data_IF_488519504314
#
_entry.id   IF_488519504314
#
_cell.length_a   1.000
_cell.length_b   1.000
_cell.length_c   1.000
_cell.angle_alpha   90.00
_cell.angle_beta   90.00
_cell.angle_gamma   90.00
#
_symmetry.space_group_name_H-M   'P 1'
#
loop_
_entity.id
_entity.type
_entity.pdbx_description
1 polymer ?
#
# COMPACT_ATOMS: atom_id res chain seq x y z
N UNK A 1 28.44 74.08 14.05
CA UNK A 1 27.10 73.72 14.78
C UNK A 1 26.53 72.14 14.04
N UNK A 2 27.13 71.28 14.69
CA UNK A 2 27.44 70.02 13.66
C UNK A 2 25.77 69.36 14.31
N UNK A 3 24.89 68.77 13.74
CA UNK A 3 23.53 68.32 14.25
C UNK A 3 23.81 66.87 14.49
N UNK A 4 23.46 66.72 15.68
CA UNK A 4 23.66 65.00 16.21
C UNK A 4 22.60 64.06 15.28
N UNK A 5 22.73 63.18 14.65
CA UNK A 5 21.73 62.22 14.26
C UNK A 5 21.60 60.74 15.44
N UNK A 6 20.60 60.64 15.69
CA UNK A 6 20.05 59.99 16.70
C UNK A 6 19.39 58.73 16.25
N UNK A 7 20.04 57.42 16.28
CA UNK A 7 20.07 56.15 16.08
C UNK A 7 18.98 55.72 17.09
N UNK A 8 17.51 54.93 16.48
CA UNK A 8 16.50 54.16 16.79
C UNK A 8 16.76 52.88 16.65
N UNK A 9 17.40 51.86 17.63
CA UNK A 9 17.40 50.79 17.71
C UNK A 9 15.65 49.82 17.09
N UNK A 10 15.57 49.70 16.37
CA UNK A 10 14.43 49.07 15.70
C UNK A 10 14.75 47.69 16.17
N UNK A 11 13.71 46.86 17.37
CA UNK A 11 13.94 45.49 17.62
C UNK A 11 13.30 44.88 16.76
N UNK A 12 13.79 43.80 15.93
CA UNK A 12 12.85 42.48 15.51
C UNK A 12 12.75 41.49 16.37
N UNK A 13 11.26 41.62 16.77
CA UNK A 13 10.88 40.41 17.37
C UNK A 13 9.93 39.44 16.15
N UNK A 14 10.85 38.52 15.89
CA UNK A 14 10.72 37.32 14.99
C UNK A 14 10.29 36.44 16.20
N UNK A 15 8.72 36.45 15.83
CA UNK A 15 7.73 34.95 16.84
C UNK A 15 7.83 33.96 15.67
N UNK A 16 8.94 33.10 16.39
CA UNK A 16 8.91 31.51 15.89
C UNK A 16 7.68 30.88 15.92
N UNK A 17 6.46 30.78 15.29
CA UNK A 17 4.91 29.98 15.18
C UNK A 17 5.72 28.58 15.19
N UNK A 18 6.17 27.84 16.41
CA UNK A 18 6.39 26.37 15.87
C UNK A 18 5.17 25.60 16.44
N UNK A 19 4.32 25.50 15.43
CA UNK A 19 3.13 24.72 15.46
C UNK A 19 3.65 23.23 15.29
N UNK A 20 3.76 22.72 16.66
CA UNK A 20 3.65 21.07 16.21
C UNK A 20 2.49 20.59 16.49
N UNK A 21 2.40 20.07 14.82
CA UNK A 21 1.20 19.47 14.35
C UNK A 21 1.10 18.05 15.60
N UNK A 22 0.30 17.88 16.49
CA UNK A 22 -0.39 16.63 16.91
C UNK A 22 -0.81 15.85 16.33
N UNK A 23 -0.42 14.98 15.17
CA UNK A 23 -1.09 13.61 15.24
C UNK A 23 -1.68 12.92 16.44
N UNK A 24 -2.98 13.01 15.77
CA UNK A 24 -4.02 12.18 16.55
C UNK A 24 -3.84 11.09 16.08
N UNK A 25 -3.22 10.26 16.85
CA UNK A 25 -3.01 8.61 16.95
C UNK A 25 -4.61 7.96 17.12
N UNK A 26 -5.19 7.63 15.64
CA UNK A 26 -6.36 7.01 16.28
C UNK A 26 -6.15 5.21 16.69
N UNK A 27 -7.24 4.64 17.18
CA UNK A 27 -7.43 3.70 17.38
C UNK A 27 -7.81 2.44 16.83
N UNK A 28 -7.96 1.21 16.35
CA UNK A 28 -8.38 0.68 15.21
C UNK A 28 -10.09 1.09 14.63
N UNK A 29 -10.16 0.64 16.23
CA UNK A 29 -11.96 1.34 16.01
C UNK A 29 -12.33 2.50 15.36
N UNK A 30 -11.27 3.62 15.88
CA UNK A 30 -11.49 4.91 15.69
C UNK A 30 -11.25 4.95 13.80
N UNK A 31 -10.44 4.25 13.39
CA UNK A 31 -10.19 4.26 11.82
C UNK A 31 -11.11 3.13 11.23
N UNK A 32 -11.45 2.32 11.90
CA UNK A 32 -12.40 1.66 10.92
C UNK A 32 -13.99 2.22 11.25
N UNK A 33 -14.37 3.21 12.36
CA UNK A 33 -15.08 4.19 12.45
C UNK A 33 -15.46 5.30 11.13
N UNK A 34 -14.67 5.73 11.03
CA UNK A 34 -14.08 6.38 9.85
C UNK A 34 -13.83 6.14 8.68
N UNK A 35 -13.33 5.03 8.42
CA UNK A 35 -13.55 4.25 7.15
C UNK A 35 -15.05 3.72 6.79
N UNK A 36 -15.87 3.71 7.88
CA UNK A 36 -17.58 2.89 7.91
C UNK A 36 -18.26 4.79 7.26
N UNK A 37 -17.78 5.70 8.15
CA UNK A 37 -18.90 6.71 7.84
C UNK A 37 -18.13 7.03 6.38
N UNK A 38 -17.15 7.11 5.88
CA UNK A 38 -16.64 7.48 4.26
C UNK A 38 -17.45 6.83 3.32
N UNK A 39 -17.12 5.27 3.79
CA UNK A 39 -18.20 4.21 3.10
C UNK A 39 -19.50 4.27 2.52
N UNK A 40 -20.21 4.99 3.66
CA UNK A 40 -22.12 4.80 4.01
C UNK A 40 -21.90 6.11 3.26
N UNK A 41 -21.26 7.20 3.32
CA UNK A 41 -21.49 8.74 2.49
C UNK A 41 -20.96 8.49 1.29
N UNK A 42 -20.33 7.70 1.01
CA UNK A 42 -19.89 7.20 -0.91
C UNK A 42 -21.03 6.36 -1.13
N UNK A 43 -21.56 5.09 -0.34
CA UNK A 43 -22.79 4.90 -0.61
C UNK A 43 -24.10 5.72 -0.92
N UNK A 44 -24.14 6.11 -0.28
CA UNK A 44 -25.49 7.54 -0.21
C UNK A 44 -25.23 7.98 -1.22
N UNK A 45 -24.14 8.51 -2.16
CA UNK A 45 -24.12 9.47 -3.43
C UNK A 45 -24.56 8.66 -4.44
N UNK A 46 -24.82 7.01 -4.54
CA UNK A 46 -24.92 6.39 -5.64
C UNK A 46 -26.13 6.29 -6.16
N UNK A 47 -26.31 6.16 -7.32
CA UNK A 47 -27.31 5.79 -7.74
C UNK A 47 -28.07 4.30 -7.58
N UNK A 48 -29.32 3.59 -7.42
CA UNK A 48 -29.43 2.14 -7.19
C UNK A 48 -29.04 1.21 -7.76
N UNK A 49 -28.78 1.41 -8.93
CA UNK A 49 -27.82 0.74 -10.28
C UNK A 49 -26.19 0.52 -9.68
N UNK A 50 -25.44 1.82 -9.70
CA UNK A 50 -24.34 2.03 -9.22
C UNK A 50 -24.35 1.45 -7.53
N UNK A 51 -25.23 1.60 -6.81
CA UNK A 51 -25.34 0.89 -5.56
C UNK A 51 -25.39 -0.69 -5.39
N UNK A 52 -26.14 -1.08 -6.30
CA UNK A 52 -26.14 -2.43 -6.66
C UNK A 52 -24.50 -3.66 -7.37
N UNK A 53 -24.20 -2.66 -7.97
CA UNK A 53 -22.50 -2.97 -8.97
C UNK A 53 -21.64 -2.25 -7.83
N UNK A 54 -21.87 -1.81 -6.82
CA UNK A 54 -20.48 -1.66 -5.86
C UNK A 54 -20.66 -3.00 -4.90
N UNK A 55 -21.73 -3.18 -4.26
CA UNK A 55 -22.11 -4.01 -3.64
C UNK A 55 -22.03 -5.68 -3.17
N UNK A 56 -21.27 -6.22 -2.73
CA UNK A 56 -21.13 -7.50 -2.73
C UNK A 56 -21.43 -8.08 -1.28
N UNK A 57 -21.66 -9.74 -1.38
CA UNK A 57 -21.50 -10.42 -0.57
C UNK A 57 -20.38 -10.69 0.31
N UNK A 58 -19.93 -10.48 1.74
CA UNK A 58 -18.97 -10.71 2.53
C UNK A 58 -17.80 -11.97 2.00
N UNK A 59 -18.90 -12.97 2.09
CA UNK A 59 -18.39 -14.42 2.40
C UNK A 59 -18.64 -14.91 0.66
N UNK A 60 -18.75 -13.82 -0.47
CA UNK A 60 -18.34 -13.94 -1.78
C UNK A 60 -17.31 -14.31 -2.36
N UNK A 61 -16.92 -14.78 -3.27
CA UNK A 61 -15.74 -15.41 -3.74
C UNK A 61 -15.10 -14.48 -4.71
N UNK A 62 -15.67 -13.22 -4.97
CA UNK A 62 -15.42 -11.56 -5.24
C UNK A 62 -14.43 -10.97 -4.05
N UNK A 63 -14.50 -11.34 -2.71
CA UNK A 63 -13.74 -10.57 -1.99
C UNK A 63 -12.05 -10.90 -2.35
N UNK A 64 -12.03 -12.34 -2.35
CA UNK A 64 -10.57 -12.87 -2.44
C UNK A 64 -9.96 -12.95 -4.29
N UNK A 65 -11.00 -12.37 -5.40
CA UNK A 65 -10.69 -12.35 -6.54
C UNK A 65 -10.40 -10.74 -7.04
N UNK A 66 -8.49 -10.67 -6.60
CA UNK A 66 -7.78 -9.32 -7.02
C UNK A 66 -7.22 -9.45 -7.77
N UNK A 67 -6.67 -8.69 -8.81
CA UNK A 67 -6.01 -7.67 -9.56
C UNK A 67 -5.10 -6.73 -9.69
N UNK A 68 -4.34 -6.77 -10.34
CA UNK A 68 -3.18 -5.88 -10.67
C UNK A 68 -2.61 -5.63 -12.58
N UNK A 69 -3.41 -6.57 -12.96
CA UNK A 69 -3.52 -6.64 -14.76
C UNK A 69 -4.52 -5.92 -15.61
N UNK A 70 -4.29 -5.52 -16.89
CA UNK A 70 -5.27 -5.02 -17.31
C UNK A 70 -6.88 -6.38 -17.06
N UNK A 71 -7.83 -6.21 -17.08
CA UNK A 71 -9.17 -6.88 -17.13
C UNK A 71 -9.99 -6.30 -16.90
N UNK A 72 -10.94 -6.74 -17.25
CA UNK A 72 -12.72 -6.70 -16.87
C UNK A 72 -12.45 -6.55 -15.67
N UNK A 73 -13.39 -5.28 -14.62
CA UNK A 73 -13.49 -5.52 -12.95
C UNK A 73 -14.41 -5.20 -12.77
N UNK A 74 -14.96 -5.74 -11.55
CA UNK A 74 -16.44 -5.67 -11.42
C UNK A 74 -16.33 -4.10 -10.29
N UNK A 75 -17.68 -3.93 -9.78
CA UNK A 75 -17.59 -2.75 -8.91
C UNK A 75 -18.09 -1.10 -9.49
N UNK A 76 -17.97 0.02 -9.08
CA UNK A 76 -18.25 1.07 -9.63
C UNK A 76 -16.96 1.98 -9.98
N UNK A 77 -16.58 1.99 -11.19
CA UNK A 77 -15.49 3.19 -11.65
C UNK A 77 -15.56 4.62 -11.41
N UNK A 78 -14.35 4.71 -10.91
CA UNK A 78 -14.29 6.37 -11.01
C UNK A 78 -15.17 7.22 -12.18
N UNK A 79 -14.89 6.46 -13.90
CA UNK A 79 -15.44 6.71 -15.14
C UNK A 79 -16.73 6.99 -15.34
N UNK A 80 -17.66 6.16 -14.15
CA UNK A 80 -18.75 6.49 -14.22
C UNK A 80 -19.53 7.09 -13.38
N UNK A 81 -19.07 7.68 -12.56
CA UNK A 81 -19.56 8.67 -11.84
C UNK A 81 -19.53 9.85 -11.44
N UNK A 82 -20.35 10.83 -10.86
CA UNK A 82 -20.92 12.41 -11.31
C UNK A 82 -19.47 12.88 -10.40
N UNK A 83 -19.31 13.82 -10.05
CA UNK A 83 -18.05 14.76 -9.56
C UNK A 83 -18.48 14.78 -7.96
N UNK A 84 -19.51 14.84 -7.44
CA UNK A 84 -19.59 14.17 -6.19
C UNK A 84 -19.74 13.30 -5.85
N UNK A 85 -19.96 12.10 -6.50
CA UNK A 85 -19.37 10.77 -6.05
C UNK A 85 -18.01 10.34 -6.30
N UNK A 86 -17.46 10.78 -7.30
CA UNK A 86 -16.24 10.65 -7.18
C UNK A 86 -15.31 11.47 -5.69
N UNK A 87 -15.58 12.52 -5.77
CA UNK A 87 -15.14 12.81 -4.33
C UNK A 87 -15.67 12.09 -2.64
N UNK A 88 -16.70 11.77 -2.46
CA UNK A 88 -17.42 10.80 -1.63
C UNK A 88 -16.21 9.09 -2.09
N UNK A 89 -15.94 8.99 -3.16
CA UNK A 89 -15.10 7.88 -3.55
C UNK A 89 -13.97 8.26 -3.21
N UNK A 90 -13.06 9.03 -3.29
CA UNK A 90 -11.55 9.63 -3.13
C UNK A 90 -11.67 9.63 -1.69
N UNK A 91 -12.70 10.12 -0.63
CA UNK A 91 -12.76 10.22 0.47
C UNK A 91 -12.69 8.96 1.42
N UNK A 92 -13.04 7.79 0.84
CA UNK A 92 -13.37 6.73 1.52
C UNK A 92 -11.42 6.01 1.67
N UNK A 93 -10.99 6.22 0.22
CA UNK A 93 -9.70 6.01 -0.17
C UNK A 93 -8.41 6.60 1.04
N UNK A 94 -8.70 8.29 1.12
CA UNK A 94 -8.13 8.93 2.26
C UNK A 94 -8.47 8.38 3.26
N UNK A 95 -9.74 8.30 3.58
CA UNK A 95 -10.16 7.55 5.33
C UNK A 95 -8.91 6.27 5.87
N UNK A 96 -9.05 5.95 4.59
CA UNK A 96 -8.60 4.56 4.73
C UNK A 96 -6.66 3.97 4.58
N UNK A 97 -6.34 5.43 4.43
CA UNK A 97 -4.86 5.40 4.09
C UNK A 97 -3.73 5.89 4.64
N UNK A 98 -2.64 6.67 5.00
CA UNK A 98 -1.91 7.59 5.61
C UNK A 98 -2.07 8.72 4.58
N UNK A 99 -1.54 9.83 4.87
CA UNK A 99 -1.40 10.72 3.87
C UNK A 99 -0.47 10.52 2.55
N UNK A 100 0.51 9.82 3.29
CA UNK A 100 1.44 9.08 2.02
C UNK A 100 1.50 8.08 1.06
N UNK A 101 0.60 7.14 1.74
CA UNK A 101 -0.13 6.49 1.23
C UNK A 101 -1.45 6.64 -0.25
N UNK A 102 -2.01 7.46 0.56
CA UNK A 102 -3.05 8.63 -0.36
C UNK A 102 -2.23 9.24 -1.51
N UNK A 103 -0.95 9.92 -1.11
CA UNK A 103 -0.77 10.58 -2.13
C UNK A 103 0.52 9.56 -2.96
N UNK A 104 1.07 8.36 -2.83
CA UNK A 104 1.20 7.39 -3.61
C UNK A 104 0.55 7.24 -4.87
N UNK A 105 -0.72 6.67 -4.00
CA UNK A 105 -1.96 6.82 -4.94
C UNK A 105 -2.82 7.16 -5.79
N UNK A 106 -2.74 8.36 -5.61
CA UNK A 106 -3.11 9.33 -6.33
C UNK A 106 -2.16 9.34 -7.67
N UNK A 107 -0.50 9.47 -7.16
CA UNK A 107 0.13 9.98 -8.25
C UNK A 107 0.48 8.82 -9.24
N UNK A 108 0.52 7.39 -8.26
CA UNK A 108 0.42 6.40 -9.40
C UNK A 108 -0.97 6.32 -10.68
N UNK A 109 -1.93 6.74 -9.83
CA UNK A 109 -3.61 6.67 -10.89
C UNK A 109 -3.02 7.97 -11.73
N UNK A 110 -2.36 8.90 -11.92
CA UNK A 110 -2.26 10.04 -12.50
C UNK A 110 -1.58 9.54 -13.73
N UNK A 111 -0.15 8.46 -13.38
CA UNK A 111 0.86 7.88 -14.50
C UNK A 111 0.08 7.32 -15.67
N UNK A 112 -1.29 6.51 -15.28
CA UNK A 112 -1.95 6.45 -16.38
C UNK A 112 -2.39 7.47 -17.78
N UNK A 113 -2.38 8.75 -17.47
CA UNK A 113 -2.46 10.02 -18.19
C UNK A 113 -0.99 9.49 -18.84
N UNK A 114 0.16 9.67 -18.64
CA UNK A 114 1.56 9.89 -19.22
C UNK A 114 1.54 8.46 -19.96
N UNK A 115 0.72 7.59 -19.53
CA UNK A 115 0.89 6.57 -20.76
C UNK A 115 -0.28 6.53 -21.83
N UNK A 116 -1.24 7.24 -21.07
CA UNK A 116 -2.17 7.40 -22.52
C UNK A 116 -2.14 8.05 -23.61
N UNK A 117 -1.27 9.56 -23.26
CA UNK A 117 -0.67 10.30 -23.83
C UNK A 117 0.51 9.79 -24.86
N UNK A 118 1.38 8.73 -24.42
CA UNK A 118 2.41 7.53 -25.05
C UNK A 118 1.80 6.35 -26.14
N UNK A 119 1.19 5.82 -25.94
CA UNK A 119 0.28 5.17 -26.11
C UNK A 119 -0.90 4.86 -27.27
N UNK A 120 -1.77 6.03 -26.50
CA UNK A 120 -2.95 6.14 -27.14
C UNK A 120 -3.98 5.39 -27.31
N UNK A 121 -3.99 4.53 -25.85
CA UNK A 121 -5.09 3.26 -25.36
C UNK A 121 -6.17 3.74 -24.22
N UNK A 122 -6.88 3.66 -24.44
CA UNK A 122 -8.58 3.93 -23.68
C UNK A 122 -8.02 3.00 -22.46
N UNK A 123 -7.46 1.87 -22.15
CA UNK A 123 -6.96 0.90 -21.16
C UNK A 123 -6.06 2.17 -19.81
N UNK A 124 -5.42 3.14 -20.60
CA UNK A 124 -5.06 3.70 -19.89
C UNK A 124 -5.84 4.64 -19.55
N UNK A 125 -6.28 5.16 -18.24
CA UNK A 125 -7.01 5.93 -17.91
C UNK A 125 -7.33 5.69 -16.40
N UNK A 126 -6.54 7.11 -15.59
CA UNK A 126 -6.58 7.75 -14.48
C UNK A 126 -8.35 7.34 -13.26
N UNK A 127 -9.31 7.16 -14.28
CA UNK A 127 -10.55 6.96 -13.72
C UNK A 127 -11.62 5.90 -13.51
N UNK A 128 -10.47 4.60 -14.49
CA UNK A 128 -10.26 2.80 -14.32
C UNK A 128 -9.88 2.48 -13.51
N UNK A 129 -10.25 3.23 -12.12
CA UNK A 129 -10.12 2.64 -10.70
C UNK A 129 -11.63 2.50 -10.24
N UNK A 130 -11.73 1.61 -9.46
CA UNK A 130 -13.52 0.16 -9.05
C UNK A 130 -13.20 0.54 -7.60
N UNK A 131 -14.38 0.63 -7.54
CA UNK A 131 -15.16 0.20 -5.71
C UNK A 131 -16.36 -0.71 -5.35
N UNK A 132 -15.33 -1.51 -4.78
CA UNK A 132 -16.13 -2.61 -3.87
C UNK A 132 -16.40 -3.17 -3.24
N UNK A 133 -17.19 -3.03 -2.27
CA UNK A 133 -17.81 -2.71 -0.78
C UNK A 133 -18.33 -4.35 -0.45
N UNK A 134 -17.93 -5.19 0.09
CA UNK A 134 -18.67 -6.53 0.71
C UNK A 134 -18.79 -6.66 2.38
N UNK A 135 -20.37 -6.73 2.01
CA UNK A 135 -21.31 -6.56 3.62
C UNK A 135 -21.81 -5.36 3.45
N UNK A 136 -22.27 -5.23 4.46
CA UNK A 136 -22.79 -3.46 4.97
C UNK A 136 -21.71 -3.09 6.07
N UNK A 137 -21.28 -1.80 5.51
CA UNK A 137 -20.41 -0.75 6.25
C UNK A 137 -21.14 -0.40 7.60
N UNK A 138 -20.54 -1.47 9.16
CA UNK A 138 -21.16 -1.02 9.71
C UNK A 138 -19.88 -0.93 11.12
N UNK A 139 -19.97 0.34 12.38
CA UNK A 139 -19.43 0.54 13.24
C UNK A 139 -19.02 -0.79 14.29
N UNK A 140 -20.24 -2.34 14.29
CA UNK A 140 -20.63 -2.72 15.09
C UNK A 140 -20.20 -4.12 14.28
N UNK A 141 -20.38 -4.21 12.72
CA UNK A 141 -20.76 -5.25 11.73
C UNK A 141 -19.19 -5.40 11.13
N UNK A 142 -19.10 -6.87 10.69
CA UNK A 142 -18.14 -6.92 9.79
C UNK A 142 -18.29 -7.23 8.24
N UNK A 143 -17.41 -6.09 7.81
CA UNK A 143 -17.91 -5.81 6.64
C UNK A 143 -16.19 -5.81 5.83
N UNK A 144 -16.00 -5.54 4.28
CA UNK A 144 -14.66 -5.19 3.86
C UNK A 144 -15.14 -4.20 2.36
N UNK A 145 -13.95 -3.53 2.09
CA UNK A 145 -14.36 -2.69 0.54
C UNK A 145 -12.60 -3.43 0.06
N UNK A 146 -12.75 -3.01 -1.49
CA UNK A 146 -11.37 -3.27 -2.13
C UNK A 146 -11.64 -1.50 -3.05
N UNK A 147 -10.55 -1.32 -3.40
CA UNK A 147 -9.86 -0.15 -4.12
C UNK A 147 -9.09 -0.82 -5.01
N UNK A 148 -9.09 -0.99 -6.28
CA UNK A 148 -8.49 -1.68 -7.55
C UNK A 148 -8.57 -1.13 -9.10
N UNK A 149 -7.28 -0.77 -9.56
CA UNK A 149 -6.68 -0.42 -11.22
C UNK A 149 -6.11 -1.23 -11.28
N UNK A 150 -5.54 -0.94 -12.67
CA UNK A 150 -4.17 -1.25 -13.35
C UNK A 150 -3.06 -1.25 -12.58
N UNK A 151 -2.72 -0.37 -11.94
CA UNK A 151 -1.87 -0.43 -10.91
C UNK A 151 -1.55 -0.61 -9.68
N UNK A 152 -2.64 -0.51 -8.40
CA UNK A 152 -3.61 -0.30 -7.24
C UNK A 152 -4.56 -1.57 -7.15
N UNK A 153 -4.06 -2.37 -6.25
CA UNK A 153 -5.05 -3.31 -5.32
C UNK A 153 -4.94 -3.32 -4.00
N UNK A 154 -5.83 -2.95 -3.25
CA UNK A 154 -5.55 -2.51 -1.54
C UNK A 154 -6.99 -3.18 -1.13
N UNK A 155 -7.04 -3.81 0.00
CA UNK A 155 -8.15 -4.45 0.38
C UNK A 155 -8.13 -4.01 2.14
N UNK A 156 -9.11 -3.64 2.66
CA UNK A 156 -9.31 -3.85 3.87
C UNK A 156 -10.57 -4.45 4.66
N UNK A 157 -9.99 -5.24 5.85
CA UNK A 157 -11.43 -5.99 6.20
C UNK A 157 -11.70 -5.05 7.63
N UNK A 158 -13.03 -5.02 8.21
CA UNK A 158 -13.22 -4.41 9.30
C UNK A 158 -14.36 -5.97 9.66
N UNK A 159 -13.48 -5.88 11.31
CA UNK A 159 -14.85 -6.95 11.73
C UNK A 159 -14.78 -6.95 13.07
N UNK A 160 -16.20 -6.85 13.65
CA UNK A 160 -17.26 -6.28 14.69
C UNK A 160 -16.60 -4.67 14.88
N UNK A 161 -16.84 -4.16 13.83
CA UNK A 161 -16.19 -2.79 14.03
C UNK A 161 -14.44 -2.66 14.50
N UNK A 162 -13.35 -3.33 13.92
CA UNK A 162 -12.10 -2.94 14.41
C UNK A 162 -11.43 -3.21 12.62
N UNK A 163 -10.79 -2.23 12.35
CA UNK A 163 -9.73 -2.82 11.15
C UNK A 163 -8.89 -4.07 11.37
N UNK A 164 -9.27 -4.64 10.86
CA UNK A 164 -8.31 -6.41 11.81
C UNK A 164 -7.36 -6.80 10.23
N UNK A 165 -7.69 -6.31 9.06
CA UNK A 165 -6.67 -6.31 7.97
C UNK A 165 -6.68 -5.43 6.76
N UNK A 166 -5.47 -5.23 5.91
CA UNK A 166 -5.09 -4.06 5.20
C UNK A 166 -4.43 -4.61 3.91
N UNK A 167 -4.39 -5.79 4.12
CA UNK A 167 -3.50 -6.92 2.84
C UNK A 167 -4.77 -7.74 1.97
N UNK A 168 -4.42 -7.98 1.21
CA UNK A 168 -3.09 -7.12 0.68
C UNK A 168 -3.25 -5.96 0.09
N UNK A 169 -2.05 -5.48 -0.44
CA UNK A 169 -1.49 -3.91 -0.36
C UNK A 169 -0.73 -3.97 -1.63
N UNK A 170 -1.00 -3.91 -2.57
CA UNK A 170 -0.18 -3.50 -3.93
C UNK A 170 -0.31 -2.16 -4.72
N UNK A 171 0.95 -1.80 -4.92
CA UNK A 171 1.31 -0.64 -5.61
C UNK A 171 2.17 -1.19 -7.17
N UNK A 172 1.89 -1.14 -8.13
CA UNK A 172 2.31 -0.59 -9.34
C UNK A 172 2.57 0.52 -9.86
N UNK A 173 4.11 1.29 -10.20
CA UNK A 173 4.30 2.44 -11.23
C UNK A 173 4.46 2.36 -12.42
N UNK A 174 4.48 3.10 -13.07
CA UNK A 174 4.37 3.02 -14.60
C UNK A 174 4.23 4.40 -15.48
N UNK A 175 5.17 5.05 -15.76
CA UNK A 175 6.12 4.15 -16.01
C UNK A 175 7.13 4.79 -14.16
N UNK A 176 8.48 3.49 -13.97
CA UNK A 176 8.82 4.33 -12.45
C UNK A 176 9.26 4.75 -12.30
N UNK A 177 10.19 5.50 -13.37
CA UNK A 177 10.76 7.06 -13.69
C UNK A 177 10.02 7.52 -14.93
N UNK A 178 9.36 8.84 -14.43
CA UNK A 178 9.05 10.10 -15.58
C UNK A 178 10.51 10.70 -16.22
N UNK A 179 10.71 10.29 -17.58
CA UNK A 179 11.88 10.65 -17.69
C UNK A 179 11.35 12.00 -18.72
N UNK A 180 10.40 12.74 -18.84
CA UNK A 180 10.02 13.49 -20.09
C UNK A 180 9.05 13.85 -19.37
N UNK A 181 8.32 15.09 -20.00
CA UNK A 181 7.00 15.82 -19.98
C UNK A 181 6.80 16.81 -18.84
N UNK A 182 5.40 17.48 -18.60
CA UNK A 182 5.40 17.90 -17.39
C UNK A 182 5.92 17.06 -15.70
N UNK A 183 5.59 16.12 -15.78
CA UNK A 183 6.27 15.03 -14.41
C UNK A 183 7.50 14.95 -14.28
N UNK A 184 8.88 15.02 -15.39
CA UNK A 184 9.99 14.46 -15.39
C UNK A 184 10.53 14.58 -14.25
N UNK A 185 11.08 13.76 -13.73
CA UNK A 185 11.64 13.36 -12.63
C UNK A 185 11.11 12.54 -11.16
N UNK A 186 9.64 12.40 -11.97
CA UNK A 186 8.76 11.63 -10.61
C UNK A 186 9.28 10.27 -10.45
N UNK A 187 9.43 9.62 -9.42
CA UNK A 187 9.33 8.00 -8.75
C UNK A 187 8.42 7.79 -7.50
N UNK A 188 7.24 7.62 -7.71
CA UNK A 188 6.48 7.47 -6.89
C UNK A 188 7.01 6.31 -5.80
N UNK A 189 7.59 5.26 -6.35
CA UNK A 189 7.86 4.07 -5.64
C UNK A 189 9.67 3.80 -5.85
N UNK A 190 9.85 5.18 -5.83
CA UNK A 190 11.32 5.01 -5.67
C UNK A 190 12.36 5.22 -4.18
N UNK A 191 11.71 5.45 -3.02
CA UNK A 191 11.90 5.36 -1.94
C UNK A 191 12.17 3.45 -1.31
N UNK A 192 11.38 2.93 -1.41
CA UNK A 192 11.32 1.37 -1.91
C UNK A 192 12.55 1.14 -2.47
N UNK A 193 12.89 1.31 -3.53
CA UNK A 193 13.84 0.87 -4.58
C UNK A 193 15.09 1.34 -3.73
N UNK A 194 15.10 2.39 -3.54
CA UNK A 194 16.69 3.23 -2.84
C UNK A 194 16.94 2.80 -1.32
N UNK A 195 16.21 2.32 -0.50
CA UNK A 195 16.41 1.74 0.34
C UNK A 195 17.56 -0.01 0.54
N UNK A 196 16.07 -0.55 -0.73
CA UNK A 196 16.76 -1.53 -0.67
C UNK A 196 17.96 -2.11 -1.25
N UNK A 197 18.27 -1.34 -2.57
CA UNK A 197 19.74 -1.17 -2.84
C UNK A 197 20.64 -0.38 -1.92
N UNK A 198 20.43 0.59 -1.24
CA UNK A 198 20.99 1.28 -0.15
C UNK A 198 21.90 0.13 0.87
N UNK A 199 20.70 -1.26 1.55
CA UNK A 199 20.92 -2.45 1.99
C UNK A 199 22.05 -2.88 1.40
N UNK A 200 21.85 -3.50 0.32
CA UNK A 200 22.54 -4.21 -0.49
C UNK A 200 23.78 -4.16 -0.92
N UNK A 201 23.81 -2.44 -1.26
CA UNK A 201 25.48 -1.77 -1.52
C UNK A 201 26.24 -1.91 -0.04
N UNK A 202 25.77 -2.14 0.95
CA UNK A 202 26.37 -2.43 2.59
C UNK A 202 26.66 -3.49 2.70
N UNK A 203 26.41 -4.89 1.96
CA UNK A 203 26.26 -6.49 2.17
C UNK A 203 27.69 -6.52 1.76
N UNK A 204 28.47 -7.38 2.10
CA UNK A 204 29.97 -8.20 1.36
C UNK A 204 29.96 -9.25 2.06
N UNK A 205 31.04 -10.62 1.76
CA UNK A 205 31.35 -11.92 1.90
C UNK A 205 29.79 -12.31 1.57
N UNK A 206 29.78 -13.30 2.48
CA UNK A 206 29.07 -14.31 2.98
C UNK A 206 27.55 -13.76 3.12
N UNK A 207 27.64 -12.79 3.90
CA UNK A 207 25.92 -11.93 3.76
C UNK A 207 25.38 -11.42 2.50
N UNK A 208 26.48 -10.89 1.14
CA UNK A 208 26.01 -10.38 0.18
C UNK A 208 25.89 -11.70 -0.98
N UNK A 209 26.61 -12.75 -0.84
CA UNK A 209 26.80 -14.40 -1.36
C UNK A 209 25.03 -14.72 -0.60
N UNK A 210 24.79 -14.92 0.35
CA UNK A 210 23.40 -15.79 0.92
C UNK A 210 22.23 -14.20 0.04
N UNK A 211 22.40 -13.15 0.16
CA UNK A 211 21.45 -12.16 -0.02
C UNK A 211 21.43 -12.24 -1.57
N UNK A 212 22.11 -12.74 -2.74
CA UNK A 212 22.03 -12.76 -4.14
C UNK A 212 21.71 -14.48 -4.12
N UNK A 213 20.31 -14.49 -4.11
CA UNK A 213 19.31 -15.04 -4.92
C UNK A 213 19.43 -16.02 -6.26
N UNK A 214 19.85 -14.84 -7.35
CA UNK A 214 20.03 -15.48 -8.70
C UNK A 214 20.38 -13.99 -9.47
N UNK A 215 21.06 -14.56 -10.33
CA UNK A 215 21.76 -13.08 -11.35
C UNK A 215 20.64 -12.66 -11.87
N UNK A 216 19.20 -13.78 -12.38
CA UNK A 216 18.37 -13.35 -13.26
C UNK A 216 17.19 -13.20 -12.36
N UNK A 217 16.75 -11.38 -12.03
CA UNK A 217 15.33 -11.26 -11.89
C UNK A 217 13.93 -12.30 -12.71
N UNK A 218 13.10 -12.55 -11.69
CA UNK A 218 11.80 -13.17 -12.56
C UNK A 218 11.01 -12.04 -12.78
N UNK A 219 10.35 -12.33 -13.71
CA UNK A 219 9.32 -11.41 -14.78
C UNK A 219 8.40 -10.61 -14.33
N UNK A 220 7.98 -10.54 -13.25
CA UNK A 220 6.90 -10.05 -12.10
C UNK A 220 7.71 -10.75 -10.93
N UNK A 221 6.14 -10.13 -10.11
CA UNK A 221 6.41 -10.40 -8.08
C UNK A 221 6.28 -11.92 -8.29
N UNK A 222 6.40 -13.13 -7.71
CA UNK A 222 6.78 -14.47 -7.49
C UNK A 222 5.09 -14.65 -6.93
N UNK A 223 4.44 -14.00 -5.84
CA UNK A 223 3.32 -14.52 -5.47
C UNK A 223 1.59 -13.84 -6.61
N UNK A 224 2.38 -13.31 -7.23
CA UNK A 224 1.36 -12.57 -8.44
C UNK A 224 0.24 -12.13 -8.12
N UNK A 225 -1.50 -12.35 -8.31
CA UNK A 225 -2.72 -12.37 -7.72
C UNK A 225 -3.45 -13.46 -7.07
N UNK A 226 -2.28 -14.14 -6.37
CA UNK A 226 -2.84 -15.38 -5.55
C UNK A 226 -3.71 -14.92 -4.25
N UNK A 227 -4.55 -15.85 -4.20
CA UNK A 227 -5.64 -15.64 -3.41
C UNK A 227 -4.96 -16.19 -1.66
N UNK A 228 -3.86 -17.19 -1.90
CA UNK A 228 -2.97 -16.78 -0.15
C UNK A 228 -1.44 -16.84 -1.03
N UNK A 229 -1.03 -16.08 -0.26
CA UNK A 229 0.32 -15.86 -0.70
C UNK A 229 1.15 -17.10 -0.21
N UNK A 230 1.78 -17.65 -1.54
CA UNK A 230 2.45 -19.25 -1.06
C UNK A 230 4.26 -18.05 -0.32
N UNK A 231 4.81 -19.12 1.00
CA UNK A 231 6.25 -18.62 1.75
C UNK A 231 6.73 -18.99 0.84
N UNK A 232 7.57 -18.44 0.55
CA UNK A 232 8.85 -18.88 -0.28
C UNK A 232 9.73 -19.40 0.30
N UNK A 233 10.87 -20.43 -0.11
CA UNK A 233 12.20 -20.97 0.15
C UNK A 233 12.79 -19.92 1.24
N UNK A 234 13.19 -20.48 2.29
CA UNK A 234 13.81 -20.07 3.27
C UNK A 234 15.47 -19.84 2.78
N UNK A 235 15.50 -18.61 1.87
CA UNK A 235 16.85 -18.42 1.60
C UNK A 235 16.95 -16.80 1.47
N UNK A 236 18.39 -16.19 1.34
CA UNK A 236 18.72 -14.59 1.43
C UNK A 236 19.28 -14.72 2.84
N UNK A 237 19.70 -13.46 3.11
CA UNK A 237 20.63 -13.02 4.54
C UNK A 237 19.82 -12.68 5.65
N UNK A 238 19.74 -13.39 6.48
CA UNK A 238 19.08 -12.85 7.98
C UNK A 238 19.24 -11.88 8.72
N UNK A 239 18.11 -11.29 9.21
CA UNK A 239 18.58 -10.23 9.98
C UNK A 239 19.22 -10.12 11.16
N UNK A 240 19.26 -11.57 11.90
CA UNK A 240 20.12 -11.54 12.57
C UNK A 240 22.15 -11.62 12.20
N UNK A 241 22.86 -11.83 10.74
CA UNK A 241 23.59 -11.75 10.53
C UNK A 241 24.08 -10.31 9.90
N UNK A 242 23.13 -10.00 9.54
CA UNK A 242 23.30 -8.66 9.89
C UNK A 242 23.99 -7.31 10.63
N UNK A 243 25.12 -6.53 10.70
CA UNK A 243 25.13 -6.11 11.40
C UNK A 243 24.38 -4.48 12.29
N UNK A 244 24.46 -3.99 12.85
CA UNK A 244 23.38 -3.13 13.94
C UNK A 244 22.93 -2.09 12.48
N UNK A 245 24.25 -1.22 11.88
CA UNK A 245 23.71 -0.43 11.03
C UNK A 245 22.62 -1.06 9.57
N UNK A 246 22.83 -2.24 9.00
CA UNK A 246 22.24 -2.99 8.19
C UNK A 246 21.05 -3.49 8.61
N UNK A 247 20.89 -3.69 9.71
CA UNK A 247 19.74 -4.17 10.34
C UNK A 247 18.48 -3.25 10.61
N UNK A 248 19.22 -1.91 10.61
CA UNK A 248 18.12 -0.87 10.94
C UNK A 248 18.00 -0.15 9.25
N UNK A 249 18.60 -0.54 8.49
CA UNK A 249 18.11 -0.16 6.79
C UNK A 249 17.13 -1.25 6.50
N UNK A 250 17.33 -2.65 6.65
CA UNK A 250 16.03 -4.00 6.61
C UNK A 250 14.89 -2.85 7.35
N UNK A 251 15.06 -2.81 8.56
CA UNK A 251 14.03 -2.44 9.19
C UNK A 251 13.10 -1.07 8.92
N UNK A 252 13.94 0.15 8.32
CA UNK A 252 13.18 1.01 7.48
C UNK A 252 12.86 0.78 6.50
N UNK A 253 13.50 -0.32 5.56
CA UNK A 253 12.76 -0.81 4.70
C UNK A 253 11.38 -1.22 4.76
N UNK A 254 11.10 -2.04 5.89
CA UNK A 254 9.43 -2.54 6.37
C UNK A 254 9.02 -1.76 6.68
N UNK A 255 9.42 -0.56 7.34
CA UNK A 255 8.75 0.53 7.80
C UNK A 255 7.87 1.46 6.96
N UNK A 256 8.74 1.62 5.63
CA UNK A 256 8.19 2.17 4.33
C UNK A 256 6.97 1.61 3.75
N UNK A 257 7.18 0.13 3.80
CA UNK A 257 6.02 -0.51 3.03
C UNK A 257 4.31 -0.10 4.56
N UNK A 258 5.09 -0.38 5.65
CA UNK A 258 3.80 -0.16 6.43
C UNK A 258 3.16 1.38 6.85
N UNK A 259 4.55 1.82 6.16
CA UNK A 259 3.74 3.37 6.48
C UNK A 259 2.54 3.93 5.18
N UNK A 260 2.57 3.24 4.60
CA UNK A 260 1.93 3.53 3.85
C UNK A 260 0.17 3.07 3.71
N UNK A 261 -0.15 2.82 5.31
CA UNK A 261 -1.27 3.05 6.39
C UNK A 261 -1.25 3.92 7.22
N UNK A 262 -2.49 4.24 7.89
CA UNK A 262 -2.66 5.06 9.04
C UNK A 262 -1.40 4.89 10.07
N UNK A 263 -0.84 5.30 11.04
CA UNK A 263 0.52 5.25 12.01
C UNK A 263 -0.35 4.88 12.90
N UNK A 264 -1.41 4.19 13.15
CA UNK A 264 -1.69 3.05 14.36
C UNK A 264 -1.37 2.42 13.90
N UNK A 265 -1.88 1.58 12.40
CA UNK A 265 -2.21 0.13 11.73
C UNK A 265 -0.95 -0.06 11.20
N UNK A 266 -0.14 0.91 10.57
CA UNK A 266 1.18 0.74 10.97
C UNK A 266 1.97 0.16 11.78
N UNK A 267 1.94 0.44 12.80
CA UNK A 267 2.54 0.26 14.33
C UNK A 267 2.04 -0.75 14.75
N UNK A 268 0.25 -1.32 14.48
CA UNK A 268 0.23 -2.69 14.92
C UNK A 268 1.19 -3.31 13.59
N UNK A 269 1.05 -3.88 12.60
CA UNK A 269 1.29 -4.42 11.70
C UNK A 269 3.41 -4.76 11.97
N UNK A 270 3.43 -3.82 12.45
CA UNK A 270 5.27 -3.68 12.70
C UNK A 270 5.28 -4.28 13.86
N UNK A 271 4.49 -3.91 14.37
CA UNK A 271 4.22 -4.51 16.13
C UNK A 271 4.04 -6.42 16.02
N UNK A 272 3.32 -7.01 14.84
CA UNK A 272 3.01 -8.22 14.94
C UNK A 272 4.79 -8.72 14.25
N UNK A 273 4.90 -8.31 13.38
CA UNK A 273 6.51 -8.69 12.37
C UNK A 273 7.62 -8.75 13.90
N UNK A 274 7.93 -7.77 14.56
CA UNK A 274 8.83 -7.69 15.81
C UNK A 274 7.93 -8.63 16.87
N UNK A 275 6.56 -9.54 16.98
CA UNK A 275 6.43 -10.32 17.96
C UNK A 275 6.74 -11.34 17.13
N UNK A 276 6.61 -11.75 15.61
CA UNK A 276 7.25 -12.82 14.86
C UNK A 276 8.43 -13.06 15.32
N UNK A 277 9.30 -12.37 15.70
CA UNK A 277 10.73 -12.81 15.75
C UNK A 277 11.58 -11.98 14.38
N UNK A 278 12.43 -10.76 14.80
CA UNK A 278 13.28 -10.17 14.03
C UNK A 278 14.17 -11.53 13.15
N UNK A 279 14.94 -11.95 13.69
CA UNK A 279 15.87 -13.15 13.85
C UNK A 279 15.97 -13.63 12.47
N UNK A 280 14.23 -14.14 12.28
CA UNK A 280 13.86 -14.59 11.19
C UNK A 280 13.41 -14.15 10.08
N UNK A 281 13.97 -12.91 10.07
CA UNK A 281 13.63 -11.64 8.78
C UNK A 281 14.55 -12.07 7.62
N UNK A 282 14.08 -12.02 6.74
CA UNK A 282 15.53 -12.58 5.25
C UNK A 282 15.55 -11.64 4.81
N UNK A 283 16.28 -11.23 3.58
CA UNK A 283 16.41 -10.15 2.98
C UNK A 283 16.81 -10.91 1.50
N UNK A 284 16.08 -10.82 0.59
CA UNK A 284 16.82 -12.14 -0.84
C UNK A 284 16.56 -10.42 -2.07
N UNK A 285 17.52 -10.77 -2.79
CA UNK A 285 17.65 -9.97 -4.49
C UNK A 285 18.16 -11.04 -5.52
N UNK A 286 17.70 -10.44 -6.17
CA UNK A 286 17.35 -11.22 -7.89
C UNK A 286 17.93 -10.06 -8.75
N UNK A 287 18.69 -10.38 -9.68
CA UNK A 287 18.99 -9.53 -10.72
C UNK A 287 19.87 -8.76 -10.82
N UNK A 288 19.99 -7.26 -11.21
CA UNK A 288 21.08 -6.32 -11.68
C UNK A 288 21.11 -5.65 -10.26
N UNK A 289 22.46 -5.03 -9.70
CA UNK A 289 22.75 -4.16 -8.46
C UNK A 289 22.38 -2.97 -8.61
N UNK A 290 22.92 -2.20 -9.93
CA UNK A 290 23.15 -1.51 -10.57
C UNK A 290 21.75 -0.32 -10.58
N UNK A 291 21.34 0.76 -10.68
CA UNK A 291 20.20 1.65 -10.75
C UNK A 291 19.96 1.59 -11.88
N UNK A 292 18.53 1.26 -12.60
CA UNK A 292 18.34 1.04 -13.87
C UNK A 292 18.21 -0.67 -14.37
N UNK A 293 18.99 -1.06 -14.11
CA UNK A 293 19.18 -2.76 -14.09
C UNK A 293 17.74 -3.34 -13.65
N UNK A 294 17.06 -4.87 -14.58
CA UNK A 294 15.97 -5.60 -13.96
C UNK A 294 16.16 -6.24 -12.75
N UNK A 295 15.76 -5.92 -12.13
CA UNK A 295 15.71 -6.30 -10.55
C UNK A 295 14.67 -6.89 -9.71
N UNK A 296 15.13 -7.71 -8.76
CA UNK A 296 14.10 -8.28 -7.81
C UNK A 296 14.39 -8.29 -6.55
N UNK A 297 13.55 -7.66 -5.58
CA UNK A 297 13.71 -7.89 -3.97
C UNK A 297 12.76 -8.88 -3.34
N UNK A 298 12.75 -9.39 -2.11
CA UNK A 298 11.89 -9.42 -1.36
C UNK A 298 12.32 -9.35 0.12
N UNK A 299 11.08 -9.11 1.32
CA UNK A 299 11.76 -9.31 2.61
C UNK A 299 10.60 -10.39 3.31
N UNK A 300 11.22 -11.38 3.34
CA UNK A 300 10.08 -12.28 4.39
C UNK A 300 10.02 -12.80 5.75
N UNK A 301 9.64 -12.28 6.26
CA UNK A 301 9.41 -12.96 8.34
C UNK A 301 8.46 -14.33 8.34
N UNK A 302 8.28 -15.03 9.02
CA UNK A 302 7.23 -15.93 9.79
C UNK A 302 6.28 -15.52 9.24
N UNK A 303 5.50 -14.28 9.19
CA UNK A 303 4.16 -13.58 8.61
C UNK A 303 3.87 -13.39 7.74
N UNK A 304 4.57 -12.72 7.03
CA UNK A 304 4.55 -11.88 6.04
C UNK A 304 5.73 -12.14 4.84
N UNK A 305 5.73 -11.40 3.48
CA UNK A 305 5.93 -11.42 2.42
C UNK A 305 5.85 -9.82 2.04
N UNK A 306 6.89 -8.83 1.73
CA UNK A 306 7.52 -7.72 0.90
C UNK A 306 7.79 -8.19 -0.42
N UNK A 307 7.38 -7.77 -1.38
CA UNK A 307 7.95 -7.76 -3.04
C UNK A 307 7.98 -7.01 -3.19
N UNK A 308 9.01 -6.82 -4.58
CA UNK A 308 9.42 -5.71 -5.45
C UNK A 308 10.20 -6.53 -7.00
N UNK A 309 9.29 -5.92 -8.05
CA UNK A 309 9.67 -6.26 -9.43
C UNK A 309 10.01 -4.91 -9.98
N UNK A 310 10.56 -5.12 -10.63
CA UNK A 310 10.91 -4.05 -11.63
C UNK A 310 12.43 -4.70 -12.99
N UNK A 311 11.38 -5.33 -13.91
CA UNK A 311 11.88 -5.53 -14.87
C UNK A 311 11.78 -5.16 -16.20
N UNK A 312 10.10 -4.79 -16.65
CA UNK A 312 9.53 -4.78 -17.58
C UNK A 312 9.90 -3.43 -17.68
N UNK A 313 9.80 -2.95 -19.22
CA UNK A 313 10.07 -1.52 -20.18
C UNK A 313 11.56 -1.10 -19.33
N UNK A 314 12.26 -1.67 -19.68
CA UNK A 314 13.84 -1.57 -19.66
C UNK A 314 13.83 -1.00 -17.87
N UNK A 315 13.60 -2.11 -17.16
CA UNK A 315 13.06 -1.57 -15.59
C UNK A 315 12.62 -0.28 -14.80
N UNK A 316 11.42 0.00 -15.80
CA UNK A 316 10.92 0.47 -15.33
C UNK A 316 9.22 0.96 -15.53
N UNK A 317 8.87 -0.31 -15.15
CA UNK A 317 7.32 -1.23 -14.71
C UNK A 317 7.93 -1.39 -13.40
N UNK A 318 7.32 -0.65 -12.34
CA UNK A 318 7.48 -1.03 -10.94
C UNK A 318 6.19 -2.35 -10.39
N UNK A 319 6.54 -3.41 -9.87
CA UNK A 319 5.18 -4.02 -8.91
C UNK A 319 5.53 -4.33 -7.95
N UNK A 320 4.81 -4.17 -6.44
CA UNK A 320 5.17 -4.32 -5.18
C UNK A 320 4.07 -4.42 -4.28
N UNK A 321 4.37 -5.65 -3.58
CA UNK A 321 3.42 -5.83 -2.53
C UNK A 321 3.99 -6.34 -1.00
N UNK A 322 2.99 -5.94 -0.24
CA UNK A 322 2.87 -6.85 0.57
C UNK A 322 1.38 -7.58 1.30
N UNK A 323 1.88 -8.94 1.67
CA UNK A 323 0.91 -9.72 1.39
C UNK A 323 1.61 -10.62 3.72
N UNK A 324 0.23 -10.40 4.42
CA UNK A 324 0.51 -11.79 4.83
C UNK A 324 -0.32 -12.56 4.68
N UNK A 325 0.73 -14.00 5.11
CA UNK A 325 0.37 -15.58 4.70
C UNK A 325 -0.96 -15.80 5.17
N UNK A 326 -1.42 -15.99 6.27
CA UNK A 326 -2.36 -15.75 6.85
C UNK A 326 -3.53 -14.74 7.06
N UNK A 327 -3.08 -13.76 7.22
CA UNK A 327 -3.81 -12.59 7.18
C UNK A 327 -4.41 -11.50 6.07
N UNK A 328 -4.20 -11.80 5.23
CA UNK A 328 -4.68 -11.66 3.94
C UNK A 328 -6.08 -11.79 4.00
N UNK A 329 -7.01 -10.23 3.56
CA UNK A 329 -8.29 -10.69 3.74
C UNK A 329 -9.05 -10.90 5.07
N UNK A 330 -7.97 -9.95 6.31
CA UNK A 330 -8.54 -10.88 7.30
C UNK A 330 -8.78 -12.20 8.08
N UNK A 331 -8.07 -13.31 7.17
CA UNK A 331 -8.58 -14.93 7.09
C UNK A 331 -8.70 -15.57 8.64
N UNK A 332 -7.64 -15.05 9.13
CA UNK A 332 -6.90 -15.44 10.42
C UNK A 332 -7.88 -15.06 11.79
N UNK A 333 -8.04 -13.40 11.60
CA UNK A 333 -8.87 -12.75 12.49
C UNK A 333 -10.36 -13.63 12.29
N UNK A 334 -11.14 -14.15 10.89
CA UNK A 334 -12.00 -14.22 10.48
C UNK A 334 -12.14 -15.82 11.06
N UNK A 335 -11.46 -16.52 10.71
CA UNK A 335 -11.31 -18.02 11.21
C UNK A 335 -11.60 -17.83 13.26
N UNK A 336 -10.43 -17.59 13.47
CA UNK A 336 -11.07 -16.65 14.98
C UNK A 336 -12.42 -16.41 15.67
N UNK A 337 -13.42 -15.62 14.59
CA UNK A 337 -14.40 -14.57 15.13
C UNK A 337 -15.74 -15.99 14.89
N UNK A 338 -15.17 -16.85 13.78
CA UNK A 338 -16.27 -17.92 13.43
C UNK A 338 -16.03 -18.90 14.49
N UNK A 339 -15.11 -19.39 15.51
CA UNK A 339 -14.53 -20.22 16.31
C UNK A 339 -15.15 -19.82 17.36
N UNK A 340 -15.26 -18.69 17.74
CA UNK A 340 -15.59 -17.97 19.12
C UNK A 340 -17.16 -17.66 19.20
N UNK A 341 -17.78 -17.69 17.98
CA UNK A 341 -19.35 -17.28 17.82
C UNK A 341 -19.77 -18.30 16.32
N UNK A 342 -20.56 -19.14 16.67
CA UNK A 342 -21.33 -19.92 15.68
C UNK A 342 -22.28 -19.09 15.41
N UNK A 343 -22.09 -18.93 14.07
CA UNK A 343 -22.85 -18.28 13.41
C UNK A 343 -24.05 -18.85 12.51
N UNK A 344 -25.01 -19.35 13.01
CA UNK A 344 -26.47 -19.67 11.62
C UNK A 344 -26.55 -19.19 10.57
N UNK A 345 -25.68 -19.89 9.37
CA UNK A 345 -26.04 -19.44 7.95
C UNK A 345 -27.43 -19.07 7.82
N UNK A 346 -28.44 -18.46 8.14
CA UNK A 346 -29.47 -18.02 7.18
C UNK A 346 -28.91 -17.46 5.65
N UNK A 347 -29.16 -18.63 5.16
CA UNK A 347 -29.02 -17.29 3.66
C UNK A 347 -30.43 -17.56 3.40
N UNK A 348 -31.18 -16.24 2.86
CA UNK A 348 -31.78 -16.11 2.44
C UNK A 348 -32.22 -16.75 1.01
N UNK A 349 -33.06 -17.30 0.76
CA UNK A 349 -33.49 -18.08 -0.73
C UNK A 349 -33.85 -17.20 -1.58
#
# INVERSE_FOLDING_TARGET
MTASRRLVPIIFVILALVTVGMSIVRTNAEQAASMTEAAQSFLETLTPAQRDAAMFSFNGEDRVDWHFIPRERKGVPLKTMTSGQREAALALVQASLSAEGYDKSERIRQLEQILYEREGRDIRDAELYFFMIFGEPSTTGTWAWRYEGHHISHSWTVINGELSSTTPQFFGANPGYVREGRSAGERVLGREEHLARSLLGTLSGDNLESAMLSDEAPQDILTSAERQAAMQEDVGVAYSELNSSQQEMLWTLIEEYAAVQPVQIAEERLGKVRAAGLNNIKFGWMGGVYEGEPHYYRVQGPTFLIEYDNVQNEANHIHSVWRDFDGDFGRDMLAAHYQARPHNTRNAE
#
